data_IF_924119466569
#
_entry.id   IF_924119466569
#
_cell.length_a   1.000
_cell.length_b   1.000
_cell.length_c   1.000
_cell.angle_alpha   90.00
_cell.angle_beta   90.00
_cell.angle_gamma   90.00
#
_symmetry.space_group_name_H-M   'P 1'
#
loop_
_entity.id
_entity.type
_entity.pdbx_description
1 polymer ?
#
# COMPACT_ATOMS: atom_id res chain seq x y z
N UNK A 1 -8.54 15.65 -2.27
CA UNK A 1 -10.09 15.35 -2.00
C UNK A 1 -10.39 15.33 -3.41
N UNK A 2 -10.90 13.52 -3.37
CA UNK A 2 -12.22 13.33 -4.40
C UNK A 2 -12.25 13.64 -5.85
N UNK A 3 -11.23 12.61 -6.90
CA UNK A 3 -11.52 12.94 -8.24
C UNK A 3 -12.70 11.77 -8.51
N UNK A 4 -14.28 11.85 -8.85
CA UNK A 4 -14.70 11.13 -9.05
C UNK A 4 -14.77 9.82 -9.74
N UNK A 5 -14.22 8.60 -8.63
CA UNK A 5 -13.22 7.27 -9.44
C UNK A 5 -12.14 6.63 -8.89
N UNK A 6 -11.73 7.63 -7.91
CA UNK A 6 -10.41 7.64 -6.73
C UNK A 6 -9.23 7.84 -8.07
N UNK A 7 -8.15 7.97 -7.31
CA UNK A 7 -6.81 7.74 -7.76
C UNK A 7 -6.08 6.54 -7.24
N UNK A 8 -5.30 5.69 -8.74
CA UNK A 8 -4.67 3.92 -7.92
C UNK A 8 -3.56 4.66 -6.80
N UNK A 9 -3.78 3.78 -5.72
CA UNK A 9 -2.67 3.59 -4.55
C UNK A 9 -1.26 3.66 -4.53
N UNK A 10 -0.19 3.97 -4.31
CA UNK A 10 1.08 3.58 -4.30
C UNK A 10 1.45 2.16 -4.17
N UNK A 11 0.84 1.28 -3.84
CA UNK A 11 0.96 0.15 -3.88
C UNK A 11 0.36 -0.38 -5.52
N UNK A 12 -0.46 0.23 -6.22
CA UNK A 12 -1.22 -0.08 -7.48
C UNK A 12 -0.40 0.74 -8.02
N UNK A 13 0.39 1.21 -8.72
CA UNK A 13 1.07 1.95 -9.12
C UNK A 13 2.69 0.90 -9.16
N UNK A 14 2.99 0.65 -7.99
CA UNK A 14 4.22 0.19 -8.08
C UNK A 14 4.07 -1.29 -8.56
N UNK A 15 2.93 -2.15 -8.84
CA UNK A 15 2.38 -3.52 -9.18
C UNK A 15 3.89 -3.63 -10.49
N UNK A 16 4.10 -4.97 -10.30
CA UNK A 16 4.78 -5.14 -11.12
C UNK A 16 6.58 -4.55 -11.29
N UNK A 17 6.47 -3.68 -10.05
CA UNK A 17 7.81 -2.83 -9.50
C UNK A 17 8.34 -3.18 -8.16
N UNK A 18 9.04 -2.07 -7.64
CA UNK A 18 9.74 -1.73 -6.41
C UNK A 18 8.84 -0.69 -5.31
N UNK A 19 8.39 -0.70 -4.15
CA UNK A 19 8.07 1.01 -3.25
C UNK A 19 8.91 0.40 -2.12
N UNK A 20 9.43 1.56 -2.08
CA UNK A 20 10.26 2.49 -1.03
C UNK A 20 9.58 3.04 -0.03
N UNK A 21 9.72 2.68 1.42
CA UNK A 21 9.15 3.11 2.19
C UNK A 21 10.44 3.72 3.33
N UNK A 22 10.30 5.01 3.53
CA UNK A 22 10.92 5.12 4.31
C UNK A 22 10.48 6.49 5.31
N UNK A 23 11.42 6.09 6.70
CA UNK A 23 11.10 6.19 7.82
C UNK A 23 9.91 4.93 8.55
N UNK A 24 10.03 3.57 8.27
CA UNK A 24 9.02 3.00 8.44
C UNK A 24 8.53 2.84 9.92
N UNK A 25 9.66 3.32 10.89
CA UNK A 25 9.38 3.30 12.37
C UNK A 25 7.81 4.34 12.92
N UNK A 26 8.19 5.31 12.33
CA UNK A 26 7.62 6.74 12.45
C UNK A 26 5.92 6.49 11.74
N UNK A 27 5.56 5.00 11.02
CA UNK A 27 4.28 4.41 10.51
C UNK A 27 3.54 4.50 11.56
N UNK A 28 2.23 4.97 11.47
CA UNK A 28 1.25 5.28 13.03
C UNK A 28 0.86 3.66 12.82
N UNK A 29 0.34 2.72 14.29
CA UNK A 29 0.38 1.24 14.34
C UNK A 29 -1.32 1.13 13.38
N UNK A 30 -2.26 1.43 13.52
CA UNK A 30 -2.79 1.40 11.90
C UNK A 30 -3.06 1.42 10.90
N UNK A 31 -1.91 2.00 10.25
CA UNK A 31 -1.55 1.64 9.16
C UNK A 31 -0.42 0.77 8.69
N UNK A 32 0.45 0.47 9.73
CA UNK A 32 1.38 -0.98 10.31
C UNK A 32 0.32 -2.11 10.06
N UNK A 33 -0.56 -2.46 10.40
CA UNK A 33 -1.75 -3.40 10.46
C UNK A 33 -1.80 -3.52 9.05
N UNK A 34 -2.18 -2.87 8.16
CA UNK A 34 -2.32 -2.50 6.53
C UNK A 34 -1.26 -2.81 5.94
N UNK A 35 -0.24 -2.47 6.16
CA UNK A 35 0.67 -2.70 5.16
C UNK A 35 1.16 -4.34 5.88
N UNK A 36 0.92 -4.99 7.06
CA UNK A 36 1.42 -5.85 7.02
C UNK A 36 0.10 -7.00 6.52
N UNK A 37 -1.18 -6.43 6.08
CA UNK A 37 -2.13 -7.46 5.40
C UNK A 37 -1.81 -7.16 3.91
N UNK A 38 -1.04 -6.29 3.65
CA UNK A 38 -0.76 -6.04 1.87
C UNK A 38 0.22 -7.05 1.51
N UNK A 39 1.42 -6.94 2.97
CA UNK A 39 2.68 -8.01 2.47
C UNK A 39 2.42 -9.75 2.49
N UNK A 40 1.09 -9.77 3.54
CA UNK A 40 0.75 -11.17 3.69
C UNK A 40 -0.03 -11.75 2.50
N UNK A 41 -1.06 -10.93 1.93
CA UNK A 41 -2.29 -11.62 0.93
C UNK A 41 -1.97 -10.84 -0.17
N UNK A 42 -0.94 -9.94 -0.54
CA UNK A 42 -0.69 -9.64 -1.82
C UNK A 42 -1.78 -8.66 -2.64
N UNK A 43 -2.43 -8.00 -1.78
CA UNK A 43 -3.80 -7.63 -2.37
C UNK A 43 -4.18 -5.75 -1.29
N UNK A 44 -5.08 -5.20 -2.11
CA UNK A 44 -4.59 -4.32 -1.61
C UNK A 44 -6.67 -3.72 -1.48
N UNK A 45 -7.00 -2.69 -0.74
CA UNK A 45 -8.53 -2.41 -1.33
C UNK A 45 -9.09 -1.00 -1.17
N UNK A 46 -9.44 -0.46 -2.53
CA UNK A 46 -9.24 1.38 -2.08
C UNK A 46 -9.78 2.09 -1.24
N UNK A 47 -9.62 2.80 -0.44
CA UNK A 47 -10.27 3.49 0.93
C UNK A 47 -11.93 3.80 0.16
N UNK A 48 -12.76 3.20 1.12
CA UNK A 48 -14.00 3.49 0.66
C UNK A 48 -14.56 2.57 -0.65
N UNK A 49 -13.60 1.58 -1.00
CA UNK A 49 -13.66 0.73 -2.22
C UNK A 49 -14.36 -0.64 -1.64
N UNK A 50 -14.87 -1.28 -2.13
CA UNK A 50 -15.19 -3.03 -2.02
C UNK A 50 -14.63 -4.25 -2.25
N UNK A 51 -13.93 -3.59 -3.50
CA UNK A 51 -13.21 -4.46 -5.05
C UNK A 51 -11.52 -4.49 -4.37
N UNK A 52 -11.23 -5.61 -4.03
CA UNK A 52 -10.21 -6.22 -3.80
C UNK A 52 -9.53 -5.87 -4.83
N UNK A 53 -7.67 -5.69 -5.46
CA UNK A 53 -7.20 -5.76 -6.02
C UNK A 53 -5.96 -6.45 -5.90
N UNK A 54 -5.34 -7.23 -6.55
CA UNK A 54 -4.19 -7.68 -6.59
C UNK A 54 -2.70 -7.10 -7.10
N UNK A 55 -1.71 -7.38 -5.98
CA UNK A 55 -0.44 -6.51 -6.44
C UNK A 55 1.06 -7.62 -6.05
N UNK A 56 1.56 -7.28 -7.28
CA UNK A 56 3.09 -7.67 -6.88
C UNK A 56 4.00 -7.26 -6.62
N UNK A 57 4.23 -6.67 -5.73
CA UNK A 57 5.15 -5.32 -5.45
C UNK A 57 6.39 -6.13 -4.47
N UNK A 58 7.73 -5.80 -4.94
CA UNK A 58 8.83 -5.60 -4.04
C UNK A 58 9.44 -4.39 -3.18
N UNK A 59 9.27 -4.29 -1.78
CA UNK A 59 9.10 -4.00 -0.44
C UNK A 59 10.43 -3.92 -0.39
N UNK A 60 11.10 -2.47 -0.55
CA UNK A 60 12.24 -2.39 0.37
C UNK A 60 12.10 -1.07 0.92
N UNK A 61 12.63 -1.10 2.79
CA UNK A 61 12.07 -0.30 3.98
C UNK A 61 13.71 0.24 4.85
N UNK A 62 13.44 1.68 4.70
CA UNK A 62 14.64 2.34 5.47
C UNK A 62 13.78 2.57 6.99
N UNK A 63 14.57 2.98 7.70
CA UNK A 63 14.52 3.56 8.97
C UNK A 63 16.30 3.89 9.85
N UNK A 64 16.04 5.15 10.76
CA UNK A 64 17.07 5.44 11.39
C UNK A 64 17.43 4.53 12.60
#
# INVERSE_FOLDING_TARGET
>A
GAKKGGRPGKFEMASGGTLFLDEIADLPLAKQVALLRVLQERKIMRIGGDRVIPVDVRIICATN
#
